data_IF_342523713865
#
_entry.id   IF_342523713865
#
_cell.length_a   1.000
_cell.length_b   1.000
_cell.length_c   1.000
_cell.angle_alpha   90.00
_cell.angle_beta   90.00
_cell.angle_gamma   90.00
#
_symmetry.space_group_name_H-M   'P 1'
#
loop_
_entity.id
_entity.type
_entity.pdbx_description
1 polymer ?
#
# COMPACT_ATOMS: atom_id res chain seq x y z
N UNK A 1 9.89 16.72 3.71
CA UNK A 1 9.71 15.91 3.17
C UNK A 1 8.09 16.46 2.64
N UNK A 2 7.81 16.56 1.52
CA UNK A 2 6.34 17.02 1.12
C UNK A 2 5.39 16.10 0.67
N UNK A 3 4.23 16.00 1.63
CA UNK A 3 3.12 15.06 1.94
C UNK A 3 2.43 15.23 0.82
N UNK A 4 2.23 16.41 0.07
CA UNK A 4 1.82 16.02 -1.59
C UNK A 4 2.51 14.77 -2.18
N UNK A 5 3.44 14.78 -2.53
CA UNK A 5 4.71 14.40 -3.37
C UNK A 5 4.31 12.28 -3.16
N UNK A 6 3.97 12.16 -1.64
CA UNK A 6 3.22 10.58 -1.13
C UNK A 6 2.05 10.50 -1.29
N UNK A 7 1.27 11.56 -0.68
CA UNK A 7 -0.11 11.57 -0.76
C UNK A 7 -0.85 11.78 -1.90
N UNK A 8 -0.65 10.85 -2.88
CA UNK A 8 -0.93 10.98 -3.88
C UNK A 8 -2.73 10.47 -4.37
N UNK A 9 -3.68 10.82 -4.91
CA UNK A 9 -5.28 9.85 -4.57
C UNK A 9 -5.22 8.79 -4.88
N UNK A 10 -4.22 8.14 -6.19
CA UNK A 10 -4.24 7.12 -6.50
C UNK A 10 -3.48 6.23 -5.06
N UNK A 11 -3.19 6.50 -4.22
CA UNK A 11 -2.51 6.21 -3.23
C UNK A 11 -3.61 5.44 -1.84
N UNK A 12 -4.55 5.88 -2.22
CA UNK A 12 -5.73 6.29 -1.07
C UNK A 12 -7.02 5.14 -1.44
N UNK A 13 -7.50 4.22 -0.37
CA UNK A 13 -8.25 3.03 -0.59
C UNK A 13 -9.53 4.10 0.79
N UNK A 14 -10.74 4.42 0.18
CA UNK A 14 -11.26 4.85 0.97
C UNK A 14 -12.61 3.13 1.30
N UNK A 15 -12.96 3.13 2.79
CA UNK A 15 -13.73 1.98 2.98
C UNK A 15 -12.86 0.19 3.36
N UNK A 16 -11.74 0.68 2.91
CA UNK A 16 -10.58 -0.92 3.43
C UNK A 16 -11.30 -1.17 4.35
N UNK A 17 -11.83 -2.55 3.99
CA UNK A 17 -12.42 -4.27 4.18
C UNK A 17 -11.03 -5.08 4.57
N UNK A 18 -10.80 -5.31 5.43
CA UNK A 18 -10.13 -6.96 5.67
C UNK A 18 -10.48 -7.62 6.93
N UNK A 19 -10.55 -8.76 7.02
CA UNK A 19 -10.71 -9.31 7.92
C UNK A 19 -9.53 -9.82 9.16
N UNK A 20 -8.46 -9.33 8.70
CA UNK A 20 -7.12 -9.31 9.39
C UNK A 20 -6.58 -8.50 9.32
N UNK A 21 -5.19 -8.35 10.11
CA UNK A 21 -3.90 -7.33 9.55
C UNK A 21 -3.36 -7.30 8.25
N UNK A 22 -3.13 -8.78 8.45
CA UNK A 22 -1.93 -9.74 6.93
C UNK A 22 -2.97 -8.66 5.62
N UNK A 23 -4.14 -8.92 5.57
CA UNK A 23 -5.53 -8.97 4.42
C UNK A 23 -5.01 -7.22 4.33
N UNK A 24 -5.35 -6.45 5.62
CA UNK A 24 -5.10 -4.79 5.43
C UNK A 24 -3.84 -4.53 4.51
N UNK A 25 -2.97 -4.81 5.46
CA UNK A 25 -1.43 -4.78 4.81
C UNK A 25 -1.10 -5.31 3.32
N UNK A 26 -1.55 -6.34 2.61
CA UNK A 26 -1.29 -7.00 1.71
C UNK A 26 -2.56 -5.98 0.37
N UNK A 27 -3.67 -5.96 1.22
CA UNK A 27 -4.46 -4.33 0.02
C UNK A 27 -3.69 -3.40 0.05
N UNK A 28 -3.00 -3.04 1.11
CA UNK A 28 -2.40 -1.71 1.29
C UNK A 28 -1.30 -1.68 0.58
N UNK A 29 -0.45 -2.51 0.28
CA UNK A 29 0.55 -2.86 -0.39
C UNK A 29 0.17 -2.73 -2.22
N UNK A 30 -0.74 -3.36 -2.33
CA UNK A 30 -1.22 -3.64 -3.75
C UNK A 30 -1.41 -2.37 -4.22
N UNK A 31 -2.02 -1.37 -3.49
CA UNK A 31 -2.11 -0.24 -3.92
C UNK A 31 -0.91 0.74 -4.75
N UNK A 32 0.18 0.60 -3.79
CA UNK A 32 1.75 1.21 -3.61
C UNK A 32 1.94 0.25 -5.25
N UNK A 33 1.92 -0.92 -5.11
CA UNK A 33 2.33 -1.67 -5.94
C UNK A 33 1.68 -1.36 -7.56
N UNK A 34 0.40 -1.33 -7.85
CA UNK A 34 -0.21 -1.18 -9.10
C UNK A 34 -0.36 0.56 -9.18
N UNK A 35 0.01 1.42 -8.09
CA UNK A 35 1.06 3.07 -8.38
C UNK A 35 2.13 3.21 -8.75
N UNK A 36 2.91 2.27 -9.03
CA UNK A 36 4.16 2.21 -9.47
C UNK A 36 5.12 2.93 -8.61
N UNK A 37 4.26 3.17 -7.21
CA UNK A 37 4.95 3.56 -5.70
C UNK A 37 6.01 2.25 -5.19
N UNK A 38 6.12 0.69 -5.66
CA UNK A 38 6.41 -0.01 -5.22
C UNK A 38 6.70 -0.68 -6.47
N UNK A 39 8.00 -1.51 -6.92
CA UNK A 39 8.55 -2.36 -7.86
C UNK A 39 8.62 -3.95 -7.12
N UNK A 40 8.03 -3.70 -5.94
CA UNK A 40 8.47 -5.64 -5.90
C UNK A 40 7.69 -5.60 -4.30
N UNK A 41 6.14 -6.08 -4.77
CA UNK A 41 5.28 -6.52 -3.35
C UNK A 41 5.77 -7.62 -2.78
N UNK A 42 6.50 -8.16 -3.03
CA UNK A 42 6.78 -9.37 -2.04
C UNK A 42 7.60 -9.03 -1.28
N UNK A 43 9.25 -8.24 -1.64
CA UNK A 43 10.03 -7.79 -1.22
C UNK A 43 9.42 -7.11 0.41
N UNK A 44 8.35 -5.92 -0.29
CA UNK A 44 8.39 -4.82 0.77
C UNK A 44 7.50 -5.75 1.84
N UNK A 45 6.46 -6.87 1.73
CA UNK A 45 5.48 -7.96 2.59
C UNK A 45 6.81 -8.08 3.44
N UNK A 46 7.43 -8.93 3.14
CA UNK A 46 8.71 -9.43 3.64
C UNK A 46 9.29 -8.43 4.79
N UNK A 47 9.25 -7.01 4.53
CA UNK A 47 10.21 -6.22 5.52
C UNK A 47 8.61 -5.67 6.37
N UNK A 48 7.76 -5.62 6.01
CA UNK A 48 7.10 -5.16 6.68
C UNK A 48 6.54 -6.42 8.08
N UNK A 49 6.34 -7.14 7.85
CA UNK A 49 6.04 -8.35 8.47
C UNK A 49 6.63 -8.51 9.99
#
# INVERSE_FOLDING_TARGET
MNVAEVLKKDHIILGLFAADKNEALDKMADVLYKSGALTDKKAFMDDVM
#
